data_IF_495588373763
#
_entry.id   IF_495588373763
#
_cell.length_a   1.000
_cell.length_b   1.000
_cell.length_c   1.000
_cell.angle_alpha   90.00
_cell.angle_beta   90.00
_cell.angle_gamma   90.00
#
_symmetry.space_group_name_H-M   'P 1'
#
loop_
_entity.id
_entity.type
_entity.pdbx_description
1 polymer ?
#
# COMPACT_ATOMS: atom_id res chain seq x y z
N UNK A 1 29.80 -7.52 25.29
CA UNK A 1 29.59 -8.55 24.53
C UNK A 1 28.21 -9.19 24.53
N UNK A 2 26.76 -8.89 23.57
CA UNK A 2 25.60 -9.33 23.50
C UNK A 2 25.59 -10.65 21.94
N UNK A 3 25.54 -11.36 22.75
CA UNK A 3 25.22 -12.56 21.78
C UNK A 3 24.63 -12.59 20.68
N UNK A 4 25.78 -12.66 19.91
CA UNK A 4 25.31 -12.97 18.24
C UNK A 4 23.76 -13.97 17.88
N UNK A 5 23.33 -14.94 18.62
CA UNK A 5 22.20 -16.07 18.25
C UNK A 5 20.88 -15.36 18.21
N UNK A 6 20.57 -14.73 19.79
CA UNK A 6 19.01 -14.34 19.79
C UNK A 6 18.83 -13.10 18.88
N UNK A 7 19.35 -12.58 17.80
CA UNK A 7 18.69 -11.73 16.76
C UNK A 7 18.48 -12.75 15.41
N UNK A 8 18.55 -14.09 15.51
CA UNK A 8 18.66 -14.93 14.07
C UNK A 8 17.49 -15.32 14.47
N UNK A 9 16.91 -15.77 15.83
CA UNK A 9 15.18 -16.41 15.76
C UNK A 9 14.37 -15.48 15.82
N UNK A 10 14.29 -14.09 16.24
CA UNK A 10 14.01 -12.90 16.27
C UNK A 10 13.41 -13.04 14.93
N UNK A 11 14.45 -13.05 13.80
CA UNK A 11 13.67 -12.39 12.50
C UNK A 11 12.61 -13.40 11.75
N UNK A 12 13.22 -15.21 11.87
CA UNK A 12 12.80 -15.94 11.76
C UNK A 12 10.51 -16.29 12.24
N UNK A 13 10.82 -15.65 13.52
CA UNK A 13 9.46 -15.94 13.92
C UNK A 13 8.63 -14.67 13.30
N UNK A 14 9.44 -13.52 13.22
CA UNK A 14 8.86 -12.55 12.29
C UNK A 14 8.45 -12.20 11.30
N UNK A 15 8.99 -13.10 10.87
CA UNK A 15 8.40 -13.50 9.09
C UNK A 15 7.68 -13.80 9.16
N UNK A 16 7.53 -15.69 9.93
CA UNK A 16 6.34 -16.23 10.16
C UNK A 16 5.16 -15.77 10.18
N UNK A 17 4.95 -14.58 11.40
CA UNK A 17 3.90 -14.33 11.34
C UNK A 17 3.88 -13.30 10.72
N UNK A 18 4.33 -12.22 10.08
CA UNK A 18 4.21 -11.29 8.63
C UNK A 18 3.17 -12.27 7.62
N UNK A 19 3.97 -13.25 7.27
CA UNK A 19 3.52 -14.22 6.11
C UNK A 19 2.09 -15.18 6.41
N UNK A 20 1.92 -15.18 7.81
CA UNK A 20 0.40 -15.63 8.89
C UNK A 20 -0.27 -14.36 8.40
N UNK A 21 -0.25 -13.62 8.77
CA UNK A 21 -1.13 -12.21 8.83
C UNK A 21 -1.67 -11.88 7.09
N UNK A 22 -0.28 -11.79 6.13
CA UNK A 22 -0.99 -11.82 4.72
C UNK A 22 -1.76 -12.81 4.55
N UNK A 23 -1.44 -14.02 4.65
CA UNK A 23 -2.54 -15.05 4.25
C UNK A 23 -3.71 -14.71 4.76
N UNK A 24 -3.91 -14.22 5.79
CA UNK A 24 -5.48 -13.83 6.33
C UNK A 24 -5.72 -12.80 5.97
N UNK A 25 -4.79 -11.85 5.60
CA UNK A 25 -5.57 -10.61 5.02
C UNK A 25 -6.10 -11.05 3.33
N UNK A 26 -5.31 -11.98 2.72
CA UNK A 26 -5.75 -11.77 1.86
C UNK A 26 -7.02 -13.15 1.22
N UNK A 27 -7.01 -14.01 2.05
CA UNK A 27 -8.61 -14.52 2.42
C UNK A 27 -9.91 -13.92 2.56
N UNK A 28 -9.43 -13.03 3.86
CA UNK A 28 -10.38 -11.91 3.93
C UNK A 28 -10.48 -11.22 2.91
N UNK A 29 -10.23 -10.26 2.19
CA UNK A 29 -10.51 -9.74 0.91
C UNK A 29 -11.07 -10.33 -0.20
N UNK A 30 -10.56 -11.55 -0.60
CA UNK A 30 -11.25 -12.67 -1.45
C UNK A 30 -12.85 -12.96 -0.95
N UNK A 31 -12.86 -13.28 0.37
CA UNK A 31 -14.20 -13.29 1.04
C UNK A 31 -14.93 -12.13 1.28
N UNK A 32 -14.67 -11.04 1.47
CA UNK A 32 -15.27 -9.75 1.13
C UNK A 32 -15.68 -9.34 0.30
N UNK A 33 -15.03 -9.89 -1.06
CA UNK A 33 -15.23 -9.72 -2.20
C UNK A 33 -16.30 -10.13 -2.82
N UNK A 34 -16.35 -11.86 -2.31
CA UNK A 34 -17.79 -12.64 -2.81
C UNK A 34 -18.89 -12.11 -1.72
N UNK A 35 -18.66 -11.67 -0.70
CA UNK A 35 -19.85 -11.15 0.24
C UNK A 35 -20.62 -10.06 -0.60
N UNK A 36 -19.74 -8.68 -1.20
CA UNK A 36 -20.17 -7.82 -1.81
C UNK A 36 -20.48 -8.03 -3.24
N UNK A 37 -20.58 -9.34 -3.83
CA UNK A 37 -20.62 -9.18 -4.90
C UNK A 37 -22.17 -9.91 -4.56
N UNK A 38 -22.45 -11.15 -3.73
CA UNK A 38 -23.72 -11.36 -3.80
C UNK A 38 -24.48 -10.60 -3.31
N UNK A 39 -24.45 -9.37 -2.32
CA UNK A 39 -24.93 -8.69 -2.05
C UNK A 39 -25.89 -7.74 -3.36
N UNK A 40 -24.80 -7.62 -3.89
CA UNK A 40 -25.14 -6.89 -5.61
C UNK A 40 -25.83 -7.57 -6.30
N UNK A 41 -25.91 -8.99 -6.49
CA UNK A 41 -26.82 -9.82 -7.06
C UNK A 41 -28.29 -9.57 -6.23
N UNK A 42 -28.65 -10.23 -4.68
CA UNK A 42 -29.36 -10.33 -4.26
C UNK A 42 -30.04 -8.66 -4.63
N UNK A 43 -29.61 -7.58 -4.40
CA UNK A 43 -30.33 -6.35 -4.51
C UNK A 43 -30.70 -5.92 -6.18
N UNK A 44 -30.46 -6.91 -7.31
CA UNK A 44 -30.14 -6.65 -8.58
C UNK A 44 -29.87 -5.42 -8.81
N UNK A 45 -28.93 -4.82 -8.53
CA UNK A 45 -28.45 -3.59 -8.61
C UNK A 45 -27.38 -3.45 -8.48
N UNK A 46 -26.02 -2.89 -9.27
CA UNK A 46 -24.95 -2.53 -9.22
C UNK A 46 -24.72 -1.01 -9.32
N UNK A 47 -23.97 -0.63 -8.13
CA UNK A 47 -23.61 0.70 -7.74
C UNK A 47 -22.38 1.07 -8.64
N UNK A 48 -22.14 2.79 -8.54
CA UNK A 48 -20.81 2.92 -8.63
C UNK A 48 -20.09 3.01 -7.57
N UNK A 49 -20.56 2.88 -6.43
CA UNK A 49 -19.67 2.54 -4.95
C UNK A 49 -19.32 1.19 -4.76
N UNK A 50 -20.10 0.35 -5.19
CA UNK A 50 -19.90 -1.52 -5.41
C UNK A 50 -19.04 -1.64 -6.12
N UNK A 51 -18.58 -0.97 -7.45
CA UNK A 51 -17.74 -1.83 -8.01
C UNK A 51 -15.97 -0.51 -7.77
N UNK A 52 -16.28 0.59 -7.22
CA UNK A 52 -15.03 1.02 -5.99
C UNK A 52 -14.95 0.23 -5.36
N UNK A 53 -15.39 0.04 -4.38
CA UNK A 53 -14.74 -1.03 -3.29
C UNK A 53 -14.55 -2.52 -3.47
N UNK A 54 -14.89 -2.99 -4.87
CA UNK A 54 -14.11 -4.24 -5.65
C UNK A 54 -12.66 -3.77 -5.79
N UNK A 55 -12.60 -2.62 -6.51
CA UNK A 55 -11.23 -2.43 -6.95
C UNK A 55 -10.27 -2.13 -5.72
N UNK A 56 -11.36 -1.32 -4.66
CA UNK A 56 -10.19 -1.37 -3.04
C UNK A 56 -9.89 -2.93 -2.80
N UNK A 57 -10.36 -3.63 -2.82
CA UNK A 57 -10.20 -5.49 -2.45
C UNK A 57 -8.89 -6.05 -3.27
N UNK A 58 -9.28 -5.82 -4.93
CA UNK A 58 -8.38 -5.71 -5.78
C UNK A 58 -6.73 -5.44 -5.69
N UNK A 59 -6.73 -3.69 -5.47
CA UNK A 59 -5.61 -3.52 -5.13
C UNK A 59 -4.45 -3.78 -3.54
N UNK A 60 -5.62 -4.61 -2.54
CA UNK A 60 -5.64 -5.06 -1.62
C UNK A 60 -4.19 -6.45 -1.85
N UNK A 61 -5.15 -7.04 -2.43
CA UNK A 61 -4.98 -8.26 -3.31
C UNK A 61 -3.47 -8.32 -3.92
N UNK A 62 -3.51 -7.31 -4.84
CA UNK A 62 -1.87 -6.74 -5.52
C UNK A 62 -0.87 -6.34 -4.12
N UNK A 63 -1.24 -5.36 -3.55
CA UNK A 63 -0.05 -5.52 -2.23
C UNK A 63 0.53 -6.53 -1.81
N UNK A 64 -0.54 -7.37 -1.50
CA UNK A 64 -0.26 -8.38 -0.92
C UNK A 64 0.86 -9.49 -1.92
N UNK A 65 0.10 -9.40 -2.62
CA UNK A 65 1.17 -10.08 -3.67
C UNK A 65 2.39 -9.55 -3.87
N UNK A 66 2.66 -8.65 -3.99
CA UNK A 66 4.07 -7.84 -4.47
C UNK A 66 4.69 -7.71 -2.88
N UNK A 67 4.22 -7.85 -1.89
CA UNK A 67 4.98 -8.25 -0.48
C UNK A 67 5.75 -9.44 -0.56
N UNK A 68 4.81 -10.61 -0.92
CA UNK A 68 5.16 -11.58 -1.15
C UNK A 68 6.53 -12.02 -2.06
N UNK A 69 6.39 -11.12 -3.24
CA UNK A 69 7.49 -10.95 -4.30
C UNK A 69 8.85 -10.20 -3.45
N UNK A 70 8.45 -9.11 -3.10
CA UNK A 70 9.65 -7.86 -2.54
C UNK A 70 10.08 -8.52 -1.32
N UNK A 71 9.28 -8.96 -0.31
CA UNK A 71 9.89 -8.85 1.23
C UNK A 71 9.46 -7.82 1.64
N UNK A 72 9.32 -6.19 1.67
CA UNK A 72 8.90 -5.27 1.76
C UNK A 72 7.90 -4.51 1.37
N UNK A 73 6.69 -4.49 2.81
CA UNK A 73 5.37 -3.47 2.92
C UNK A 73 5.86 -2.07 1.74
N UNK A 74 5.34 -1.56 1.00
CA UNK A 74 5.82 -0.41 -0.09
C UNK A 74 4.66 0.48 0.20
N UNK A 75 5.19 1.17 1.81
CA UNK A 75 4.50 2.26 2.40
C UNK A 75 3.63 3.54 1.62
N UNK A 76 4.55 3.43 -0.02
CA UNK A 76 3.94 4.60 -0.53
C UNK A 76 2.40 3.94 -1.29
N UNK A 77 2.03 2.68 -1.62
CA UNK A 77 0.52 2.24 -2.84
C UNK A 77 -0.40 2.77 -1.65
N UNK A 78 -0.50 2.50 0.28
CA UNK A 78 -1.54 2.76 0.58
C UNK A 78 -2.08 3.91 0.40
N UNK A 79 -0.81 4.95 0.56
CA UNK A 79 -1.17 6.51 0.98
C UNK A 79 -1.76 6.70 -1.09
N UNK A 80 -1.36 6.19 -2.05
CA UNK A 80 -2.24 6.18 -3.29
C UNK A 80 -3.70 5.67 -3.36
N UNK A 81 -4.05 4.57 -2.57
CA UNK A 81 -5.14 3.94 -2.44
C UNK A 81 -6.30 4.98 -1.58
N UNK A 82 -5.18 5.83 -0.53
CA UNK A 82 -6.49 6.60 0.47
C UNK A 82 -6.70 7.72 -0.47
N UNK A 83 -6.11 8.24 -1.18
CA UNK A 83 -6.28 9.51 -1.99
C UNK A 83 -7.42 9.10 -3.26
N UNK A 84 -7.03 7.83 -4.27
CA UNK A 84 -7.86 7.38 -4.72
C UNK A 84 -8.95 7.02 -4.47
N UNK A 85 -9.24 6.72 -3.23
CA UNK A 85 -10.58 6.06 -2.43
C UNK A 85 -11.05 7.49 -1.96
N UNK A 86 -10.83 8.27 -1.62
CA UNK A 86 -11.56 9.27 -1.56
C UNK A 86 -11.82 10.49 -2.62
N UNK A 87 -11.28 10.18 -3.53
CA UNK A 87 -11.69 11.15 -4.76
C UNK A 87 -12.64 9.94 -5.77
N UNK A 88 -12.39 9.02 -5.15
CA UNK A 88 -13.53 8.37 -5.82
C UNK A 88 -15.16 8.63 -5.00
N UNK A 89 -14.88 8.76 -3.63
CA UNK A 89 -16.04 9.11 -2.47
C UNK A 89 -16.93 10.16 -3.14
N UNK A 90 -15.80 11.13 -3.57
CA UNK A 90 -16.83 12.35 -4.17
C UNK A 90 -16.84 12.25 -5.15
N UNK A 91 -16.69 12.11 -5.83
CA UNK A 91 -17.28 11.38 -7.67
C UNK A 91 -18.53 10.77 -7.26
N UNK A 92 -18.91 10.21 -6.70
CA UNK A 92 -19.81 9.37 -6.37
C UNK A 92 -21.01 10.20 -5.80
N UNK A 93 -20.31 11.07 -4.42
CA UNK A 93 -21.32 11.42 -3.85
C UNK A 93 -21.83 13.24 -3.82
N UNK A 94 -20.79 13.55 -5.07
CA UNK A 94 -20.85 14.88 -5.51
C UNK A 94 -22.08 15.69 -5.27
N UNK A 95 -23.14 14.87 -5.49
CA UNK A 95 -24.56 15.52 -6.17
C UNK A 95 -25.37 15.52 -4.65
N UNK A 96 -25.75 14.63 -3.77
CA UNK A 96 -25.28 14.72 -2.37
C UNK A 96 -24.73 15.28 -1.24
N UNK A 97 -23.73 15.58 -1.71
CA UNK A 97 -22.69 16.23 -0.39
C UNK A 97 -23.43 17.93 -0.35
N UNK A 98 -23.11 18.49 1.09
CA UNK A 98 -22.89 19.60 1.22
C UNK A 98 -21.64 20.52 0.73
N UNK A 99 -21.65 21.90 0.78
CA UNK A 99 -20.89 22.84 0.19
C UNK A 99 -19.58 22.35 1.32
N UNK A 100 -19.65 22.11 2.52
CA UNK A 100 -18.85 22.38 3.10
C UNK A 100 -17.99 21.10 3.16
N UNK A 101 -18.94 19.84 3.44
CA UNK A 101 -18.36 18.50 3.30
C UNK A 101 -17.55 18.23 1.80
N UNK A 102 -17.91 18.95 0.73
CA UNK A 102 -17.05 19.13 -0.18
C UNK A 102 -15.94 19.65 -0.16
N UNK A 103 -15.94 20.74 0.60
CA UNK A 103 -14.84 21.85 0.84
C UNK A 103 -13.78 20.71 1.14
N UNK A 104 -14.37 20.10 3.16
CA UNK A 104 -13.27 19.26 3.73
C UNK A 104 -12.55 18.03 3.39
N UNK A 105 -13.42 17.15 2.48
CA UNK A 105 -12.97 16.45 1.73
C UNK A 105 -11.54 16.10 0.62
N UNK A 106 -12.33 17.20 0.25
CA UNK A 106 -11.08 18.14 -1.15
C UNK A 106 -10.01 18.76 -0.34
N UNK A 107 -9.97 19.57 0.66
CA UNK A 107 -9.08 19.72 1.63
C UNK A 107 -8.16 18.49 2.15
N UNK A 108 -8.78 17.75 2.72
CA UNK A 108 -8.15 16.31 3.26
C UNK A 108 -7.42 15.36 1.96
N UNK A 109 -8.17 15.79 0.76
CA UNK A 109 -7.02 14.84 -0.39
C UNK A 109 -5.96 15.70 -0.45
N UNK A 110 -5.94 16.87 -0.85
CA UNK A 110 -4.59 18.33 -0.91
C UNK A 110 -3.63 17.81 0.57
N UNK A 111 -4.23 17.53 1.86
CA UNK A 111 -3.45 17.19 2.93
C UNK A 111 -2.82 16.23 2.91
N UNK A 112 -2.96 14.80 2.10
CA UNK A 112 -2.77 13.72 1.98
C UNK A 112 -1.50 13.79 0.96
N UNK A 113 -2.13 14.35 -0.19
CA UNK A 113 -1.40 14.68 -1.35
C UNK A 113 0.06 15.30 -0.99
N UNK A 114 0.01 16.39 0.10
CA UNK A 114 1.52 17.13 0.39
C UNK A 114 2.04 16.41 1.23
N UNK A 115 1.52 15.70 2.10
CA UNK A 115 2.16 14.39 2.94
C UNK A 115 3.05 13.56 2.25
N UNK A 116 2.35 13.25 0.92
CA UNK A 116 2.74 11.95 0.05
C UNK A 116 4.17 12.94 -0.79
N UNK A 117 3.86 14.01 -0.71
CA UNK A 117 5.12 14.80 -1.83
C UNK A 117 5.92 14.85 -0.15
N UNK A 118 6.26 15.20 1.14
CA UNK A 118 6.98 15.74 1.89
C UNK A 118 7.53 14.00 1.91
N UNK A 119 6.90 13.37 2.18
CA UNK A 119 7.32 11.99 2.24
C UNK A 119 8.03 11.41 1.10
N UNK A 120 8.10 11.89 -0.23
CA UNK A 120 8.78 11.40 -1.40
C UNK A 120 9.78 12.07 -1.21
N UNK A 121 9.73 13.80 -1.28
CA UNK A 121 10.82 14.78 -1.03
C UNK A 121 11.95 14.32 -0.16
N UNK A 122 11.61 13.63 1.30
CA UNK A 122 12.97 13.31 2.13
C UNK A 122 13.56 11.81 1.89
N UNK A 123 12.68 11.13 1.38
CA UNK A 123 13.47 9.73 0.42
C UNK A 123 14.26 10.21 -0.57
N UNK A 124 14.26 11.36 -1.24
CA UNK A 124 14.87 11.95 -2.47
C UNK A 124 16.09 12.62 -1.89
N UNK A 125 16.37 13.48 -0.54
CA UNK A 125 17.04 14.00 0.07
C UNK A 125 18.10 13.68 0.94
N UNK A 126 17.12 12.58 1.33
CA UNK A 126 17.86 12.02 2.58
C UNK A 126 18.14 10.38 2.40
N UNK A 127 18.74 9.75 1.27
CA UNK A 127 18.80 8.14 1.09
C UNK A 127 19.39 7.90 1.89
N UNK A 128 19.37 6.44 2.38
CA UNK A 128 19.90 5.80 3.70
C UNK A 128 21.08 4.97 3.26
N UNK A 129 21.92 5.19 4.19
CA UNK A 129 23.28 4.58 4.35
C UNK A 129 23.58 3.27 3.21
N UNK A 130 22.87 2.89 2.92
CA UNK A 130 22.95 0.97 2.64
C UNK A 130 22.56 1.33 0.98
N UNK A 131 21.56 2.29 0.66
CA UNK A 131 21.37 2.66 -0.71
C UNK A 131 22.98 3.10 -1.36
N UNK A 132 23.80 3.73 -0.13
CA UNK A 132 24.97 3.61 -0.86
C UNK A 132 26.31 3.00 -1.01
N UNK A 133 26.07 2.41 -0.12
CA UNK A 133 27.01 0.96 -0.09
C UNK A 133 26.80 0.03 -1.48
N UNK A 134 25.55 -0.06 -1.22
CA UNK A 134 24.73 -0.84 -2.95
C UNK A 134 24.96 -0.45 -4.14
N UNK A 135 25.10 0.83 -4.41
CA UNK A 135 25.54 1.91 -5.38
C UNK A 135 27.00 1.51 -5.59
N UNK A 136 27.75 1.90 -4.39
CA UNK A 136 29.33 1.48 -4.41
C UNK A 136 29.78 0.33 -4.92
N UNK A 137 29.16 -0.78 -4.81
CA UNK A 137 29.78 -2.28 -4.91
C UNK A 137 29.11 -2.54 -6.30
N UNK A 138 28.07 -1.68 -6.69
CA UNK A 138 27.63 -2.20 -7.98
C UNK A 138 28.58 -1.65 -9.05
N UNK A 139 29.01 -0.33 -8.92
CA UNK A 139 30.17 0.49 -9.35
C UNK A 139 31.72 -0.11 -9.49
N UNK A 140 32.16 -0.73 -8.43
CA UNK A 140 33.01 -1.27 -8.28
C UNK A 140 33.41 -2.67 -8.80
N UNK A 141 32.15 -3.37 -9.01
CA UNK A 141 31.92 -4.54 -10.05
C UNK A 141 32.13 -4.38 -11.36
N UNK A 142 31.21 -3.33 -11.50
CA UNK A 142 31.39 -2.81 -12.90
C UNK A 142 33.03 -2.67 -13.50
N UNK A 143 33.72 -1.93 -12.72
CA UNK A 143 34.84 -1.58 -13.33
C UNK A 143 35.81 -2.61 -13.34
N UNK A 144 35.89 -3.53 -12.43
CA UNK A 144 36.70 -4.78 -12.67
C UNK A 144 36.17 -5.97 -13.77
N UNK A 145 35.15 -5.66 -14.27
CA UNK A 145 34.70 -6.61 -15.45
C UNK A 145 35.20 -6.08 -17.00
N UNK A 146 35.47 -4.10 -16.45
CA UNK A 146 36.22 -4.02 -18.10
C UNK A 146 38.00 -3.80 -18.25
N UNK A 147 38.33 -4.30 -17.23
CA UNK A 147 39.65 -4.45 -17.40
C UNK A 147 40.11 -6.29 -17.23
#
# INVERSE_FOLDING_TARGET
>A
MLHPRAAIYSRRTLYFFESAGLVVIALATIYAGYQETMLMINNARVTLADLLLMFLYLEILTMVGLYFESGKLPVRFPLYIAMVAMARYVIVDIKEMDNIRLLGVSASIVLVAVAVLVIRYGHVRYPYLEDLEDLADATSKKNNLRD
#
